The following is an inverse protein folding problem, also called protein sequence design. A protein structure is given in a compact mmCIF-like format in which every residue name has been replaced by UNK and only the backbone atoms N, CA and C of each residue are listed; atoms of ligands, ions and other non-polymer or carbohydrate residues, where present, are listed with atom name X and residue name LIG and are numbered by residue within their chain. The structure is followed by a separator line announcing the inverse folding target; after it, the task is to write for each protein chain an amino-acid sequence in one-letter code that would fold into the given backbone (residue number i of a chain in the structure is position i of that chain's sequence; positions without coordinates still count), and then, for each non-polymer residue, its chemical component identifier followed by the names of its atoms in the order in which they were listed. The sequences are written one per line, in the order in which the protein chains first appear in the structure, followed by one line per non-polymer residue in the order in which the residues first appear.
data_IF_979998784688
#
_entry.id   IF_979998784688
#
_cell.length_a   1.000
_cell.length_b   1.000
_cell.length_c   1.000
_cell.angle_alpha   90.00
_cell.angle_beta   90.00
_cell.angle_gamma   90.00
#
_symmetry.space_group_name_H-M   'P 1'
#
loop_
_entity.id
_entity.type
_entity.pdbx_description
1 polymer ?
#
# COMPACT_ATOMS: atom_id res chain seq x y z
N UNK A 1 -30.18 2.09 24.83
CA UNK A 1 -28.74 2.06 24.04
C UNK A 1 -28.10 0.70 24.69
N UNK A 2 -27.18 -0.11 23.25
CA UNK A 2 -26.32 -0.76 24.22
C UNK A 2 -24.97 -0.32 24.29
N UNK A 3 -24.61 -0.45 25.56
CA UNK A 3 -23.21 0.16 25.91
C UNK A 3 -22.22 -0.78 25.18
N UNK A 4 -21.46 0.30 24.52
CA UNK A 4 -20.83 -0.85 23.59
C UNK A 4 -19.16 -0.52 24.86
N UNK A 5 -18.35 -1.61 25.08
CA UNK A 5 -17.23 -1.56 25.54
C UNK A 5 -15.93 -2.55 24.46
N UNK A 6 -15.06 -1.91 25.19
CA UNK A 6 -13.66 -2.65 24.52
C UNK A 6 -14.34 -4.19 23.97
N UNK A 7 -14.79 -5.10 24.42
CA UNK A 7 -14.95 -6.67 24.43
C UNK A 7 -15.98 -6.35 23.09
N UNK A 8 -17.06 -5.44 23.15
CA UNK A 8 -18.28 -5.70 22.39
C UNK A 8 -18.41 -4.98 21.00
N UNK A 9 -17.63 -3.62 20.59
CA UNK A 9 -17.62 -2.79 19.70
C UNK A 9 -17.21 -3.58 18.64
N UNK A 10 -16.20 -4.57 18.75
CA UNK A 10 -15.65 -5.35 17.40
C UNK A 10 -17.34 -6.21 16.62
N UNK A 11 -17.97 -7.30 17.71
CA UNK A 11 -18.81 -7.51 16.88
C UNK A 11 -19.85 -6.63 16.78
N UNK A 12 -20.10 -5.87 17.44
CA UNK A 12 -21.44 -4.50 16.91
C UNK A 12 -21.52 -4.21 15.96
N UNK A 13 -19.52 -3.67 15.22
CA UNK A 13 -19.59 -3.27 14.22
C UNK A 13 -19.43 -4.56 12.80
N UNK A 14 -18.95 -5.28 12.99
CA UNK A 14 -19.15 -6.87 12.24
C UNK A 14 -20.32 -7.06 11.52
N UNK A 15 -21.47 -6.75 12.66
CA UNK A 15 -23.23 -7.16 12.51
C UNK A 15 -23.63 -6.49 11.34
N UNK A 16 -23.09 -4.78 11.33
CA UNK A 16 -23.43 -3.56 10.50
C UNK A 16 -23.15 -4.50 9.28
N UNK A 17 -22.21 -5.25 8.81
CA UNK A 17 -22.00 -5.70 7.24
C UNK A 17 -22.84 -7.32 7.26
N UNK A 18 -23.40 -7.66 7.88
CA UNK A 18 -23.72 -8.99 8.03
C UNK A 18 -24.98 -9.03 6.46
N UNK A 19 -25.50 -8.21 6.07
CA UNK A 19 -26.31 -7.41 4.97
C UNK A 19 -25.78 -6.97 3.69
N UNK A 20 -24.47 -6.75 3.44
CA UNK A 20 -23.72 -6.25 2.72
C UNK A 20 -24.22 -6.94 1.27
N UNK A 21 -24.19 -6.64 0.25
CA UNK A 21 -24.69 -7.26 -1.26
C UNK A 21 -23.87 -7.96 -2.01
N UNK A 22 -22.87 -8.12 -1.43
CA UNK A 22 -21.65 -8.51 -1.74
C UNK A 22 -20.75 -9.40 -0.88
N UNK A 23 -20.85 -10.67 -1.11
CA UNK A 23 -19.80 -11.53 -0.26
C UNK A 23 -18.41 -11.25 -0.07
N UNK A 24 -18.08 -11.07 -0.97
CA UNK A 24 -16.30 -10.39 -1.11
C UNK A 24 -16.05 -8.68 -0.36
N UNK A 25 -17.04 -7.99 -0.47
CA UNK A 25 -17.13 -6.68 0.36
C UNK A 25 -17.07 -6.77 1.65
N UNK A 26 -17.98 -7.99 2.19
CA UNK A 26 -18.06 -8.50 3.27
C UNK A 26 -17.52 -9.00 4.23
N UNK A 27 -16.71 -10.02 3.37
CA UNK A 27 -15.91 -10.51 3.94
C UNK A 27 -14.17 -9.40 3.76
N UNK A 28 -13.86 -8.62 3.07
CA UNK A 28 -12.58 -7.74 3.71
C UNK A 28 -13.22 -6.88 4.72
N UNK A 29 -14.11 -6.27 4.23
CA UNK A 29 -14.75 -5.15 5.52
C UNK A 29 -14.52 -5.91 7.33
N UNK A 30 -15.12 -7.41 7.07
CA UNK A 30 -14.85 -7.85 8.44
C UNK A 30 -13.50 -8.11 8.85
N UNK A 31 -12.48 -8.54 7.89
CA UNK A 31 -11.64 -8.80 8.35
C UNK A 31 -10.33 -7.52 9.00
N UNK A 32 -11.45 -6.33 8.03
CA UNK A 32 -9.91 -4.99 8.05
C UNK A 32 -11.25 -4.73 9.82
N UNK A 33 -12.03 -4.45 9.73
CA UNK A 33 -12.87 -4.35 11.15
C UNK A 33 -12.05 -5.00 12.40
N UNK A 34 -11.39 -6.15 12.14
CA UNK A 34 -10.92 -7.06 13.41
C UNK A 34 -9.95 -6.71 13.21
N UNK A 35 -8.91 -6.71 12.61
CA UNK A 35 -7.57 -6.00 12.50
C UNK A 35 -6.92 -5.01 12.97
N UNK A 36 -8.12 -3.64 12.71
CA UNK A 36 -7.68 -2.65 13.35
C UNK A 36 -8.22 -2.35 14.43
N UNK A 37 -8.75 -3.24 15.15
CA UNK A 37 -9.26 -2.86 16.61
C UNK A 37 -8.49 -4.28 17.29
N UNK A 38 -7.89 -5.01 16.95
CA UNK A 38 -7.02 -5.58 17.41
C UNK A 38 -5.69 -4.88 17.64
N UNK A 39 -5.49 -4.03 16.51
CA UNK A 39 -4.16 -3.32 16.15
C UNK A 39 -4.53 -1.91 17.44
N UNK A 40 -5.35 -1.54 17.78
CA UNK A 40 -5.84 -0.51 18.45
C UNK A 40 -5.75 -1.35 20.06
N UNK A 41 -6.59 -2.33 20.38
CA UNK A 41 -6.37 -3.36 21.68
C UNK A 41 -4.65 -3.31 22.04
N UNK A 42 -3.97 -3.52 21.05
CA UNK A 42 -2.40 -3.73 21.36
C UNK A 42 -1.63 -2.31 21.20
N UNK A 43 -1.93 -2.01 20.53
CA UNK A 43 -0.94 -0.39 20.82
C UNK A 43 -1.37 0.27 21.69
N UNK A 44 -2.71 0.56 22.30
CA UNK A 44 -3.32 1.11 23.44
C UNK A 44 -2.79 2.83 23.30
N UNK A 45 -3.25 3.11 21.71
CA UNK A 45 -3.08 4.71 21.71
C UNK A 45 -4.23 5.68 22.72
N UNK A 46 -3.22 7.01 22.64
CA UNK A 46 -3.85 7.84 23.73
C UNK A 46 -5.11 8.50 22.44
N UNK A 47 -6.13 9.39 23.16
CA UNK A 47 -6.80 10.66 22.30
C UNK A 47 -5.48 11.69 21.61
N UNK A 48 -4.53 11.77 21.62
CA UNK A 48 -3.74 12.33 21.11
C UNK A 48 -3.22 12.39 19.87
N UNK A 49 -2.44 10.85 20.21
CA UNK A 49 -1.89 9.70 19.02
C UNK A 49 -2.84 9.51 18.16
N UNK A 50 -4.41 9.02 18.49
CA UNK A 50 -5.00 8.87 17.70
C UNK A 50 -5.66 10.11 16.58
N UNK A 51 -5.23 11.24 17.41
CA UNK A 51 -5.72 13.28 16.84
C UNK A 51 -4.89 13.18 15.61
N UNK A 52 -3.67 13.18 15.59
CA UNK A 52 -2.76 12.93 14.98
C UNK A 52 -2.90 11.92 14.08
N UNK A 53 -3.14 10.85 14.30
CA UNK A 53 -2.90 10.03 12.62
C UNK A 53 -4.25 10.17 12.38
N UNK A 54 -5.52 10.53 12.66
CA UNK A 54 -6.24 11.27 11.57
C UNK A 54 -5.82 12.55 10.71
N UNK A 55 -5.01 13.69 11.44
CA UNK A 55 -4.45 14.49 10.70
C UNK A 55 -3.86 14.26 9.83
N UNK A 56 -2.73 13.12 9.91
CA UNK A 56 -1.83 12.48 9.09
C UNK A 56 -3.11 12.24 7.91
N UNK A 57 -3.70 11.19 8.13
CA UNK A 57 -4.22 10.73 7.19
C UNK A 57 -5.71 11.61 6.22
N UNK A 58 -6.06 12.61 6.98
CA UNK A 58 -6.53 13.91 6.37
C UNK A 58 -5.78 14.82 5.03
N UNK A 59 -4.37 14.38 5.64
CA UNK A 59 -3.56 15.75 4.99
C UNK A 59 -2.97 15.08 3.88
N UNK A 60 -2.71 13.52 4.17
CA UNK A 60 -2.20 12.38 2.67
C UNK A 60 -3.51 12.98 1.79
N UNK A 61 -4.81 12.38 1.99
CA UNK A 61 -5.52 12.83 1.16
C UNK A 61 -5.88 14.13 0.52
N UNK A 62 -5.61 14.91 1.31
CA UNK A 62 -5.71 16.07 0.27
C UNK A 62 -4.66 16.72 -0.53
N UNK A 63 -3.53 15.77 -0.10
CA UNK A 63 -2.35 16.10 -1.26
C UNK A 63 -2.92 15.81 -2.73
N UNK A 64 -3.95 14.56 -2.44
CA UNK A 64 -3.90 13.90 -3.64
C UNK A 64 -4.80 14.64 -5.17
N UNK A 65 -4.36 14.21 -5.95
CA UNK A 65 -4.89 14.74 -7.45
C UNK A 65 -5.36 13.81 -8.37
N UNK A 66 -5.61 14.34 -9.63
CA UNK A 66 -6.00 13.62 -10.80
C UNK A 66 -4.52 12.64 -11.39
N UNK A 67 -3.35 13.21 -10.55
CA UNK A 67 -2.29 12.54 -11.10
C UNK A 67 -1.17 12.02 -10.19
N UNK A 68 -1.32 12.56 -8.43
CA UNK A 68 -0.62 11.89 -7.74
C UNK A 68 -1.79 11.28 -6.21
N UNK A 69 -0.89 10.17 -6.25
CA UNK A 69 -2.06 9.53 -5.40
C UNK A 69 -0.99 9.13 -4.20
N UNK A 70 -1.20 10.19 -3.03
CA UNK A 70 -0.45 9.89 -1.69
C UNK A 70 -0.72 8.73 -1.28
N UNK A 71 -1.53 7.66 -0.62
CA UNK A 71 -2.59 6.77 -0.65
C UNK A 71 -1.70 5.58 -1.17
N UNK A 72 -1.18 5.70 -2.70
CA UNK A 72 -0.32 4.71 -3.16
C UNK A 72 1.23 4.88 -2.20
N UNK A 73 1.66 5.50 -2.18
CA UNK A 73 2.88 6.06 -1.82
C UNK A 73 3.26 5.96 -0.02
N UNK A 74 1.71 5.90 0.76
CA UNK A 74 1.82 5.63 1.95
C UNK A 74 1.95 4.31 1.92
N UNK A 75 0.85 3.25 0.93
CA UNK A 75 0.95 1.73 1.06
C UNK A 75 2.08 1.13 0.66
N UNK A 76 3.01 1.77 -0.14
CA UNK A 76 4.35 1.75 -0.25
C UNK A 76 4.97 1.82 0.70
N UNK A 77 5.33 2.83 1.50
CA UNK A 77 5.76 2.47 3.02
C UNK A 77 5.59 2.16 3.85
N UNK A 78 4.46 1.59 4.03
CA UNK A 78 3.96 0.35 4.90
C UNK A 78 4.49 -1.21 4.26
N UNK A 79 5.08 -0.81 3.06
CA UNK A 79 5.03 -2.33 2.38
C UNK A 79 3.54 -3.05 2.23
N UNK A 80 2.45 -2.62 2.11
CA UNK A 80 1.41 -2.80 1.46
C UNK A 80 0.72 -3.83 0.16
N UNK A 81 1.59 -2.33 -0.57
CA UNK A 81 1.76 -2.50 -2.16
C UNK A 81 2.28 -4.01 -2.33
N UNK A 82 3.77 -3.90 -1.86
CA UNK A 82 4.41 -5.37 -1.95
C UNK A 82 4.15 -6.46 -1.63
N UNK A 83 3.33 -6.32 -0.72
CA UNK A 83 2.64 -7.84 0.18
C UNK A 83 1.75 -7.96 -1.01
N UNK A 84 0.87 -7.30 -1.60
CA UNK A 84 0.00 -7.52 -2.28
C UNK A 84 0.33 -8.05 -3.50
N UNK A 85 1.18 -7.60 -4.10
CA UNK A 85 1.92 -7.72 -5.30
C UNK A 85 2.36 -9.25 -5.09
N UNK A 86 3.49 -9.60 -4.00
CA UNK A 86 3.86 -11.20 -3.53
C UNK A 86 2.55 -12.10 -3.56
N UNK A 87 1.10 -11.68 -3.11
CA UNK A 87 0.42 -12.48 -3.08
C UNK A 87 -0.18 -13.37 -4.62
N UNK A 88 -0.42 -12.11 -5.49
CA UNK A 88 -1.00 -12.12 -6.34
C UNK A 88 0.21 -12.55 -7.70
N UNK A 89 1.27 -12.65 -7.44
CA UNK A 89 2.77 -12.68 -8.62
C UNK A 89 3.43 -13.92 -7.88
N UNK A 90 2.75 -15.00 -7.36
CA UNK A 90 3.66 -15.94 -6.76
C UNK A 90 5.22 -16.46 -7.28
N UNK A 91 5.99 -16.17 -7.31
CA UNK A 91 7.31 -16.13 -7.82
C UNK A 91 7.96 -18.05 -7.42
N UNK A 92 8.07 -18.85 -8.46
CA UNK A 92 8.24 -19.96 -8.87
C UNK A 92 9.81 -20.27 -9.23
N UNK A 93 10.65 -20.98 -8.68
CA UNK A 93 11.93 -21.06 -9.07
C UNK A 93 13.11 -20.25 -9.28
N UNK A 94 13.57 -19.80 -10.37
CA UNK A 94 15.05 -18.90 -10.40
C UNK A 94 14.27 -17.28 -11.02
N UNK A 95 13.71 -17.17 -10.11
CA UNK A 95 13.36 -15.93 -11.17
C UNK A 95 13.03 -14.57 -10.58
N UNK A 96 13.81 -13.70 -11.39
CA UNK A 96 13.72 -12.20 -10.18
C UNK A 96 12.07 -12.01 -9.77
N UNK A 97 12.18 -11.73 -8.51
CA UNK A 97 10.90 -11.48 -7.88
C UNK A 97 10.36 -10.44 -8.88
N UNK A 98 9.30 -9.98 -8.73
CA UNK A 98 8.33 -8.68 -9.14
C UNK A 98 8.35 -7.42 -7.93
N UNK A 99 8.32 -6.36 -8.15
CA UNK A 99 8.12 -5.59 -7.43
C UNK A 99 7.41 -3.95 -7.65
N UNK A 100 6.70 -2.94 -7.15
CA UNK A 100 6.19 -2.17 -7.46
C UNK A 100 7.13 -1.26 -8.64
N UNK A 101 6.19 -0.55 -8.92
CA UNK A 101 6.74 0.10 -10.07
C UNK A 101 7.16 1.44 -9.19
N UNK A 102 8.93 1.98 -9.42
CA UNK A 102 9.49 2.78 -8.64
C UNK A 102 9.36 4.48 -9.18
N UNK A 103 9.14 5.44 -8.71
CA UNK A 103 9.20 6.93 -8.42
C UNK A 103 9.36 7.34 -9.71
N UNK A 104 10.52 6.42 -10.58
CA UNK A 104 11.13 7.09 -11.90
C UNK A 104 10.57 6.22 -13.53
N UNK A 105 9.74 5.40 -12.76
CA UNK A 105 9.45 4.36 -14.55
C UNK A 105 8.18 5.70 -14.89
N UNK A 106 8.35 5.50 -16.11
CA UNK A 106 6.79 6.51 -16.66
C UNK A 106 6.69 5.41 -17.95
N UNK A 107 5.25 5.11 -18.50
CA UNK A 107 4.97 4.72 -19.49
C UNK A 107 5.52 4.79 -20.77
N UNK A 108 6.85 6.09 -21.34
CA UNK A 108 6.75 7.09 -22.26
C UNK A 108 8.33 6.76 -22.28
N UNK A 109 8.91 5.46 -21.39
CA UNK A 109 10.17 5.27 -21.25
C UNK A 109 10.66 4.87 -22.69
N UNK A 110 11.80 5.85 -23.42
CA UNK A 110 11.53 5.14 -24.68
C UNK A 110 12.96 3.50 -25.04
N UNK A 111 12.44 2.85 -25.40
CA UNK A 111 13.12 1.65 -25.96
C UNK A 111 14.24 1.45 -26.33
N UNK A 112 15.01 1.18 -25.61
CA UNK A 112 17.05 1.01 -25.49
C UNK A 112 17.28 -0.60 -25.99
N UNK A 113 18.47 -0.43 -26.93
CA UNK A 113 19.00 -2.24 -26.83
C UNK A 113 20.21 -2.20 -25.71
N UNK A 114 20.28 -3.32 -26.01
CA UNK A 114 21.57 -3.58 -25.38
C UNK A 114 23.19 -3.10 -25.41
N UNK A 115 23.13 -2.49 -24.72
CA UNK A 115 24.47 -1.60 -24.69
C UNK A 115 23.94 -0.54 -25.20
N UNK A 116 22.82 0.36 -25.43
CA UNK A 116 22.41 2.31 -25.62
C UNK A 116 23.15 2.67 -24.70
N UNK A 117 23.93 3.84 -25.22
CA UNK A 117 24.37 4.71 -24.27
C UNK A 117 23.30 5.75 -23.86
N UNK A 118 22.57 5.56 -22.65
CA UNK A 118 21.19 6.35 -21.93
C UNK A 118 21.46 7.52 -21.39
N UNK A 119 22.83 8.11 -21.70
CA UNK A 119 23.43 9.42 -20.84
C UNK A 119 22.77 10.11 -21.53
N UNK A 120 22.81 10.32 -22.82
CA UNK A 120 22.24 11.51 -23.45
C UNK A 120 23.04 12.41 -23.54
N UNK A 121 22.74 13.83 -22.87
CA UNK A 121 23.44 15.23 -23.07
C UNK A 121 23.57 15.59 -21.64
N UNK A 122 24.01 14.69 -20.44
CA UNK A 122 23.79 14.69 -19.24
C UNK A 122 25.76 14.66 -19.03
N UNK A 123 25.68 15.87 -18.02
CA UNK A 123 27.16 15.81 -17.52
C UNK A 123 27.47 15.08 -16.76
N UNK A 124 28.67 14.47 -16.38
CA UNK A 124 29.10 13.51 -15.01
C UNK A 124 29.96 12.59 -15.64
N UNK A 125 30.65 11.87 -14.50
CA UNK A 125 31.49 10.79 -14.80
C UNK A 125 30.61 9.27 -15.54
N UNK A 126 31.36 8.78 -16.73
CA UNK A 126 30.30 7.90 -17.54
C UNK A 126 30.45 6.27 -16.41
N UNK A 127 29.48 6.01 -16.13
CA UNK A 127 29.29 4.75 -15.66
C UNK A 127 28.70 3.72 -16.65
N UNK A 128 28.72 2.30 -16.18
CA UNK A 128 28.30 1.27 -16.92
C UNK A 128 27.47 0.43 -15.86
N UNK A 129 26.13 0.11 -16.15
CA UNK A 129 25.03 -1.14 -15.54
C UNK A 129 25.16 -1.90 -16.19
N UNK A 130 25.51 -3.55 -15.96
CA UNK A 130 25.38 -4.94 -16.26
C UNK A 130 24.82 -6.02 -14.77
N UNK A 131 23.79 -6.78 -15.32
CA UNK A 131 23.08 -7.38 -14.87
C UNK A 131 22.44 -8.74 -15.86
N UNK A 132 21.97 -9.76 -15.11
CA UNK A 132 21.10 -10.70 -15.94
C UNK A 132 19.78 -10.68 -15.17
N UNK A 133 18.40 -10.68 -15.63
CA UNK A 133 17.27 -10.80 -15.54
C UNK A 133 16.75 -12.32 -15.95
N UNK A 134 16.55 -13.28 -14.66
CA UNK A 134 16.18 -14.58 -14.11
C UNK A 134 14.39 -14.71 -13.66
#
# INVERSE_FOLDING_TARGET
MRELDENSITPAVIERFANAPNARVKEVCTSLVKHLHDFVRDVRPTEEEWGFAIDFLTRTGQICDDVRQEFVLLSDTLGVSTLVDSINHPVHGDITQSTVLGPFWTAQMPDCKMGDDIHGNMKGEPAYIYGTLR
#
